data_IF_305693713133
#
_entry.id   IF_305693713133
#
_cell.length_a   1.000
_cell.length_b   1.000
_cell.length_c   1.000
_cell.angle_alpha   90.00
_cell.angle_beta   90.00
_cell.angle_gamma   90.00
#
_symmetry.space_group_name_H-M   'P 1'
#
loop_
_entity.id
_entity.type
_entity.pdbx_description
1 polymer ?
#
# COMPACT_ATOMS: atom_id res chain seq x y z
N UNK A 1 -6.57 9.16 13.84
CA UNK A 1 -5.17 8.10 13.20
C UNK A 1 -3.84 9.22 13.77
N UNK A 2 -3.15 8.82 13.95
CA UNK A 2 -1.54 9.39 14.48
C UNK A 2 -0.59 9.14 13.41
N UNK A 3 0.53 10.00 13.10
CA UNK A 3 1.36 9.53 12.38
C UNK A 3 2.22 8.12 12.74
N UNK A 4 2.02 7.65 13.71
CA UNK A 4 2.40 6.33 14.16
C UNK A 4 1.46 5.49 14.07
N UNK A 5 0.60 5.76 13.95
CA UNK A 5 -0.49 4.34 13.34
C UNK A 5 -0.11 4.08 11.93
N UNK A 6 -0.49 5.11 11.32
CA UNK A 6 -0.10 5.37 9.75
C UNK A 6 1.06 4.65 8.79
N UNK A 7 2.46 5.26 10.15
CA UNK A 7 3.24 4.39 10.06
C UNK A 7 3.73 2.99 10.03
N UNK A 8 2.67 2.23 11.34
CA UNK A 8 3.02 1.06 11.62
C UNK A 8 1.68 0.57 10.49
N UNK A 9 0.32 0.88 9.70
CA UNK A 9 -0.26 0.17 8.84
C UNK A 9 0.46 0.31 7.51
N UNK A 10 1.08 1.54 6.68
CA UNK A 10 2.26 1.50 5.78
C UNK A 10 2.98 -0.02 6.05
N UNK A 11 3.72 -0.11 7.34
CA UNK A 11 4.74 -1.19 7.00
C UNK A 11 4.06 -2.63 6.75
N UNK A 12 2.74 -2.94 7.64
CA UNK A 12 1.82 -4.16 7.17
C UNK A 12 1.54 -4.25 5.54
N UNK A 13 1.17 -3.16 4.81
CA UNK A 13 0.74 -2.71 3.07
C UNK A 13 2.21 -3.25 2.82
N UNK A 14 3.25 -2.84 3.42
CA UNK A 14 4.81 -3.22 2.83
C UNK A 14 4.91 -4.46 2.73
N UNK A 15 5.01 -5.38 3.54
CA UNK A 15 5.21 -7.00 3.56
C UNK A 15 4.25 -7.43 3.08
N UNK A 16 3.00 -7.35 2.63
CA UNK A 16 1.96 -7.73 1.68
C UNK A 16 2.45 -7.81 0.58
N UNK A 17 3.07 -6.43 -0.17
CA UNK A 17 3.74 -6.45 -1.88
C UNK A 17 4.70 -7.31 -1.87
N UNK A 18 5.72 -7.87 -0.84
CA UNK A 18 6.69 -8.41 -1.08
C UNK A 18 6.88 -9.55 -1.75
N UNK A 19 5.40 -10.38 -1.65
CA UNK A 19 4.80 -11.15 -3.27
C UNK A 19 4.96 -10.73 -4.43
N UNK A 20 5.61 -9.52 -4.30
CA UNK A 20 6.00 -8.87 -6.27
C UNK A 20 4.58 -8.79 -6.95
N UNK A 21 3.50 -9.28 -6.82
CA UNK A 21 2.21 -9.48 -7.53
C UNK A 21 1.78 -7.50 -7.48
N UNK A 22 0.80 -7.18 -8.31
CA UNK A 22 -0.07 -6.22 -8.41
C UNK A 22 -1.03 -6.44 -7.66
N UNK A 23 -1.32 -5.85 -6.41
CA UNK A 23 -2.55 -5.74 -5.85
C UNK A 23 -3.78 -5.01 -6.11
N UNK A 24 -4.92 -5.12 -6.24
CA UNK A 24 -6.38 -4.33 -6.45
C UNK A 24 -6.63 -3.50 -4.82
N UNK A 25 -7.37 -1.83 -4.67
CA UNK A 25 -7.72 -1.76 -3.79
C UNK A 25 -8.22 -2.84 -2.33
N UNK A 26 -9.15 -3.19 -3.00
CA UNK A 26 -9.99 -4.09 -2.31
C UNK A 26 -9.05 -5.94 -1.82
N UNK A 27 -8.49 -5.96 -2.68
CA UNK A 27 -7.29 -7.08 -2.07
C UNK A 27 -6.64 -6.72 -0.96
N UNK A 28 -5.95 -5.70 -1.37
CA UNK A 28 -4.90 -4.90 0.18
C UNK A 28 -6.09 -4.91 0.99
N UNK A 29 -7.17 -4.05 1.04
CA UNK A 29 -8.32 -3.77 2.19
C UNK A 29 -8.72 -4.83 2.74
N UNK A 30 -8.84 -6.41 1.95
CA UNK A 30 -9.32 -7.53 2.82
C UNK A 30 -8.12 -7.95 3.17
N UNK A 31 -7.03 -8.23 2.59
CA UNK A 31 -5.86 -8.99 3.26
C UNK A 31 -5.41 -7.98 4.54
N UNK A 32 -5.12 -6.80 4.66
CA UNK A 32 -5.22 -5.92 6.05
C UNK A 32 -5.82 -5.80 6.98
N UNK A 33 -7.23 -6.22 6.74
CA UNK A 33 -8.40 -5.84 7.61
C UNK A 33 -8.40 -4.07 7.73
N UNK A 34 -7.94 -3.10 7.31
CA UNK A 34 -7.74 -1.62 7.17
C UNK A 34 -8.88 -1.44 6.84
N UNK A 35 -9.53 -0.02 7.28
CA UNK A 35 -10.07 1.05 6.80
C UNK A 35 -9.77 1.46 5.69
N UNK A 36 -10.89 1.60 4.93
CA UNK A 36 -10.56 2.86 3.44
C UNK A 36 -9.50 4.15 3.88
N UNK A 37 -10.08 5.04 5.23
CA UNK A 37 -9.00 5.76 5.52
C UNK A 37 -7.67 5.63 6.03
N UNK A 38 -7.72 4.47 6.53
CA UNK A 38 -6.61 3.66 7.00
C UNK A 38 -5.49 3.01 5.97
N UNK A 39 -6.00 2.42 4.97
CA UNK A 39 -5.42 2.03 3.81
C UNK A 39 -5.14 3.14 2.96
N UNK A 40 -5.51 3.93 2.76
CA UNK A 40 -5.63 5.43 1.59
C UNK A 40 -4.21 6.27 2.34
N UNK A 41 -4.41 6.11 3.85
CA UNK A 41 -2.88 6.88 4.64
C UNK A 41 -1.92 6.05 4.36
N UNK A 42 -1.94 4.41 4.51
CA UNK A 42 -0.29 3.56 4.58
C UNK A 42 -0.30 4.01 3.12
N UNK A 43 -1.04 3.63 2.19
CA UNK A 43 -0.57 3.95 0.59
C UNK A 43 0.18 5.23 0.21
N UNK A 44 -0.25 6.33 1.00
CA UNK A 44 0.38 7.76 0.60
C UNK A 44 1.63 8.04 1.19
N UNK A 45 1.40 7.14 3.31
CA UNK A 45 2.52 7.17 3.25
C UNK A 45 3.90 6.05 2.74
N UNK A 46 3.66 5.29 1.90
CA UNK A 46 4.72 4.50 1.26
C UNK A 46 5.02 5.26 -0.13
N UNK A 47 4.17 5.83 -0.71
CA UNK A 47 4.16 6.66 -1.75
C UNK A 47 5.22 7.65 -1.59
N UNK A 48 5.16 8.89 -0.57
CA UNK A 48 6.53 9.80 0.05
C UNK A 48 7.85 8.75 -0.17
N UNK A 49 7.78 7.33 0.39
CA UNK A 49 8.82 7.06 0.85
C UNK A 49 9.58 6.36 -0.79
N UNK A 50 8.49 6.17 -1.79
CA UNK A 50 8.75 5.92 -3.29
C UNK A 50 8.76 4.10 -2.90
N UNK A 51 7.90 3.48 -1.82
CA UNK A 51 8.08 2.24 -2.02
C UNK A 51 6.91 1.76 -1.94
N UNK A 52 6.16 2.22 -3.27
CA UNK A 52 5.17 1.56 -3.54
C UNK A 52 5.23 2.24 -5.16
N UNK A 53 4.20 1.46 -6.08
CA UNK A 53 3.71 2.01 -7.52
C UNK A 53 2.10 1.95 -7.41
N UNK A 54 1.95 2.87 -7.90
CA UNK A 54 0.31 3.15 -7.96
C UNK A 54 -0.01 3.01 -9.74
N UNK A 55 -0.59 2.31 -10.51
CA UNK A 55 -1.29 1.73 -11.61
C UNK A 55 -2.58 2.52 -11.88
N UNK A 56 -2.92 2.88 -12.78
CA UNK A 56 -4.70 3.59 -12.84
C UNK A 56 -4.76 3.08 -14.08
N UNK A 57 -5.62 2.06 -14.14
CA UNK A 57 -6.15 1.26 -15.81
C UNK A 57 -7.59 1.70 -15.75
N UNK A 58 -7.90 2.38 -16.32
CA UNK A 58 -9.51 2.87 -17.02
C UNK A 58 -10.36 3.06 -16.05
N UNK A 59 -10.58 2.48 -14.92
CA UNK A 59 -11.22 2.40 -13.47
C UNK A 59 -10.80 1.79 -12.28
N UNK A 60 -9.73 1.43 -12.63
CA UNK A 60 -9.12 0.77 -10.83
C UNK A 60 -7.98 1.26 -10.98
N UNK A 61 -7.14 0.64 -9.73
CA UNK A 61 -6.25 1.29 -9.13
C UNK A 61 -5.54 -0.34 -9.20
N UNK A 62 -4.07 -0.23 -9.17
CA UNK A 62 -3.61 -1.40 -8.78
C UNK A 62 -1.97 -1.15 -8.06
N UNK A 63 -1.53 -1.53 -7.31
CA UNK A 63 -0.80 -1.15 -5.97
C UNK A 63 0.54 -2.39 -6.67
N UNK A 64 1.43 -1.97 -7.08
CA UNK A 64 2.87 -3.03 -6.93
C UNK A 64 3.94 -2.46 -5.70
N UNK A 65 5.15 -2.97 -5.70
CA UNK A 65 6.48 -2.90 -5.25
C UNK A 65 6.69 -1.98 -6.35
N UNK A 66 7.44 -0.65 -5.43
CA UNK A 66 8.27 0.26 -5.84
C UNK A 66 9.87 -0.20 -6.11
N UNK A 67 10.32 0.56 -6.82
CA UNK A 67 12.14 0.51 -7.67
C UNK A 67 12.67 0.16 -6.02
N UNK A 68 11.68 0.63 -5.21
CA UNK A 68 13.33 1.01 -3.49
C UNK A 68 12.85 -0.33 -3.02
N UNK A 69 12.10 -1.00 -3.34
CA UNK A 69 12.19 -2.64 -2.53
C UNK A 69 13.64 -3.17 -2.63
N UNK A 70 14.11 -3.08 -1.81
CA UNK A 70 15.57 -3.67 -1.22
C UNK A 70 15.47 -4.12 -0.18
N UNK A 71 15.97 -5.09 0.36
CA UNK A 71 16.09 -6.07 1.43
C UNK A 71 17.10 -5.15 2.21
#
# INVERSE_FOLDING_TARGET
MTKGTIGLNAGAICNLLLDGRCWSFEELKTASSLTEPDLWSAIGWLARENKIEIKSSSSQLAFAPGMNFNY
#
